data_IF_749685943096
#
_entry.id   IF_749685943096
#
_cell.length_a   1.000
_cell.length_b   1.000
_cell.length_c   1.000
_cell.angle_alpha   90.00
_cell.angle_beta   90.00
_cell.angle_gamma   90.00
#
_symmetry.space_group_name_H-M   'P 1'
#
loop_
_entity.id
_entity.type
_entity.pdbx_description
1 polymer ?
#
# COMPACT_ATOMS: atom_id res chain seq x y z
N UNK A 1 10.62 -35.64 -46.39
CA UNK A 1 9.26 -36.29 -46.08
C UNK A 1 8.12 -34.99 -44.64
N UNK A 2 8.01 -34.05 -45.39
CA UNK A 2 7.04 -32.98 -44.97
C UNK A 2 5.52 -33.16 -44.92
N UNK A 3 5.31 -34.15 -44.00
CA UNK A 3 3.75 -33.65 -43.79
C UNK A 3 3.33 -33.87 -42.45
N UNK A 4 2.11 -33.34 -41.77
CA UNK A 4 1.31 -33.32 -40.80
C UNK A 4 2.14 -32.62 -39.94
N UNK A 5 1.89 -31.20 -39.77
CA UNK A 5 1.30 -30.43 -38.67
C UNK A 5 0.05 -29.10 -39.22
N UNK A 6 -0.53 -29.15 -39.90
CA UNK A 6 -1.85 -28.42 -40.49
C UNK A 6 -3.06 -28.92 -39.97
N UNK A 7 -3.46 -29.51 -38.45
CA UNK A 7 -4.74 -29.73 -38.29
C UNK A 7 -4.68 -29.15 -36.69
N UNK A 8 -4.44 -27.89 -36.45
CA UNK A 8 -5.64 -27.20 -35.28
C UNK A 8 -5.37 -25.51 -35.57
N UNK A 9 -6.62 -25.24 -36.35
CA UNK A 9 -7.14 -23.95 -35.72
C UNK A 9 -8.05 -23.43 -37.19
N UNK A 10 -8.83 -24.30 -37.68
CA UNK A 10 -9.95 -23.49 -38.13
C UNK A 10 -11.57 -24.21 -37.07
N UNK A 11 -11.38 -22.89 -36.30
CA UNK A 11 -12.60 -23.07 -35.65
C UNK A 11 -12.85 -21.09 -35.50
N UNK A 12 -13.60 -20.66 -36.35
CA UNK A 12 -14.41 -19.53 -36.28
C UNK A 12 -13.77 -17.80 -35.77
N UNK A 13 -13.20 -17.24 -36.22
CA UNK A 13 -13.60 -15.98 -36.58
C UNK A 13 -12.89 -15.16 -37.96
N UNK A 14 -14.52 -15.03 -38.77
CA UNK A 14 -15.50 -14.57 -40.11
C UNK A 14 -14.57 -13.11 -39.31
N UNK A 15 -13.59 -12.13 -39.83
CA UNK A 15 -13.68 -10.72 -40.00
C UNK A 15 -12.79 -10.54 -41.08
N UNK A 16 -13.18 -9.91 -42.26
CA UNK A 16 -13.19 -8.77 -43.32
C UNK A 16 -11.62 -8.93 -43.87
N UNK A 17 -11.37 -9.55 -45.01
CA UNK A 17 -11.23 -8.79 -46.18
C UNK A 17 -9.42 -8.54 -46.29
N UNK A 18 -8.37 -9.59 -46.15
CA UNK A 18 -7.12 -9.75 -46.75
C UNK A 18 -6.81 -10.90 -47.06
N UNK A 19 -7.06 -10.85 -48.83
CA UNK A 19 -5.93 -11.57 -49.56
C UNK A 19 -4.59 -12.22 -49.08
N UNK A 20 -5.02 -13.80 -49.37
CA UNK A 20 -3.76 -14.99 -49.09
C UNK A 20 -2.13 -13.95 -49.64
N UNK A 21 -2.17 -13.47 -50.22
CA UNK A 21 -0.62 -12.89 -50.61
C UNK A 21 0.01 -12.09 -49.84
N UNK A 22 -0.39 -11.49 -48.93
CA UNK A 22 0.45 -10.27 -47.59
C UNK A 22 1.03 -11.23 -46.68
N UNK A 23 0.46 -12.48 -46.30
CA UNK A 23 1.26 -13.15 -45.11
C UNK A 23 2.25 -13.78 -45.27
N UNK A 24 2.30 -13.85 -47.10
CA UNK A 24 4.01 -14.65 -47.30
C UNK A 24 4.94 -13.76 -47.35
N UNK A 25 5.09 -12.63 -47.36
CA UNK A 25 5.88 -11.67 -47.51
C UNK A 25 6.50 -10.99 -46.35
N UNK A 26 5.77 -10.65 -45.24
CA UNK A 26 6.50 -11.04 -43.94
C UNK A 26 6.89 -11.96 -42.77
N UNK A 27 6.75 -13.02 -43.59
CA UNK A 27 7.96 -14.50 -43.34
C UNK A 27 8.74 -14.85 -43.66
N UNK A 28 9.42 -13.87 -44.68
CA UNK A 28 10.53 -13.85 -45.23
C UNK A 28 11.83 -12.84 -44.89
N UNK A 29 11.74 -11.96 -43.91
CA UNK A 29 12.32 -10.65 -43.53
C UNK A 29 12.61 -11.10 -42.28
N UNK A 30 13.09 -12.03 -41.39
CA UNK A 30 13.23 -12.41 -40.30
C UNK A 30 13.89 -13.51 -39.99
N UNK A 31 14.61 -14.05 -40.50
CA UNK A 31 15.63 -15.07 -40.54
C UNK A 31 17.35 -14.70 -40.56
N UNK A 32 17.33 -13.31 -39.87
CA UNK A 32 18.80 -12.59 -40.05
C UNK A 32 18.55 -11.92 -38.49
N UNK A 33 18.69 -13.36 -37.48
CA UNK A 33 18.96 -12.38 -36.38
C UNK A 33 19.49 -13.47 -34.94
N UNK A 34 21.08 -13.34 -35.54
CA UNK A 34 21.87 -13.97 -34.61
C UNK A 34 21.56 -14.93 -33.30
N UNK A 35 22.41 -16.00 -33.97
CA UNK A 35 22.70 -16.76 -32.77
C UNK A 35 23.87 -16.56 -31.51
N UNK A 36 23.11 -15.44 -30.97
CA UNK A 36 23.78 -14.91 -29.80
C UNK A 36 24.42 -16.91 -29.09
N UNK A 37 25.39 -17.17 -29.09
CA UNK A 37 26.38 -17.44 -28.22
C UNK A 37 26.19 -17.38 -26.64
N UNK A 38 26.01 -18.20 -26.03
CA UNK A 38 25.87 -17.38 -24.49
C UNK A 38 27.32 -17.50 -24.03
N UNK A 39 28.10 -16.25 -23.69
CA UNK A 39 29.10 -16.07 -23.05
C UNK A 39 29.40 -16.71 -21.70
N UNK A 40 30.47 -17.35 -21.53
CA UNK A 40 30.75 -18.49 -20.65
C UNK A 40 30.26 -17.59 -19.11
N UNK A 41 30.74 -16.11 -18.95
CA UNK A 41 30.29 -15.47 -17.95
C UNK A 41 28.84 -15.50 -17.48
N UNK A 42 27.99 -14.99 -18.95
CA UNK A 42 26.24 -15.28 -19.09
C UNK A 42 25.84 -16.89 -17.96
N UNK A 43 27.04 -17.68 -19.02
CA UNK A 43 26.58 -18.95 -18.23
C UNK A 43 26.14 -19.51 -17.20
N UNK A 44 27.92 -18.77 -16.26
CA UNK A 44 28.08 -19.00 -15.31
C UNK A 44 27.42 -18.42 -14.35
N UNK A 45 26.89 -17.28 -14.19
CA UNK A 45 25.79 -16.21 -14.13
C UNK A 45 24.41 -16.66 -13.80
N UNK A 46 23.70 -16.97 -14.92
CA UNK A 46 22.95 -17.97 -14.72
C UNK A 46 22.85 -19.43 -14.37
N UNK A 47 24.10 -20.11 -14.37
CA UNK A 47 24.16 -21.07 -13.62
C UNK A 47 24.23 -21.05 -11.83
N UNK A 48 25.04 -19.90 -11.46
CA UNK A 48 24.62 -19.52 -10.04
C UNK A 48 23.57 -19.28 -9.74
N UNK A 49 22.66 -18.54 -9.95
CA UNK A 49 21.25 -18.30 -10.04
C UNK A 49 20.68 -19.22 -10.39
N UNK A 50 20.94 -20.08 -10.81
CA UNK A 50 20.02 -21.74 -10.68
C UNK A 50 20.41 -22.56 -9.64
N UNK A 51 21.68 -22.37 -8.87
CA UNK A 51 21.63 -23.07 -7.67
C UNK A 51 20.96 -22.45 -7.11
N UNK A 52 21.15 -21.50 -6.74
CA UNK A 52 20.22 -20.55 -5.30
C UNK A 52 18.65 -20.85 -5.93
N UNK A 53 18.46 -20.45 -6.70
CA UNK A 53 16.81 -21.09 -7.04
C UNK A 53 16.42 -22.61 -6.34
N UNK A 54 17.69 -23.13 -7.07
CA UNK A 54 17.89 -25.37 -6.36
C UNK A 54 18.03 -24.78 -4.87
N UNK A 55 18.31 -24.43 -4.46
CA UNK A 55 18.77 -24.47 -2.64
C UNK A 55 17.45 -24.19 -2.43
N UNK A 56 16.65 -22.75 -2.73
CA UNK A 56 15.44 -22.23 -2.12
C UNK A 56 14.47 -23.25 -2.45
N UNK A 57 13.89 -23.98 -3.64
CA UNK A 57 13.68 -24.82 -4.34
C UNK A 57 13.23 -25.88 -2.71
N UNK A 58 14.63 -26.38 -2.62
CA UNK A 58 14.77 -27.72 -1.72
C UNK A 58 14.77 -27.37 -0.37
N UNK A 59 15.15 -26.26 -0.05
CA UNK A 59 14.73 -25.64 1.63
C UNK A 59 13.12 -25.72 1.74
N UNK A 60 12.10 -25.22 0.36
CA UNK A 60 10.47 -25.22 0.59
C UNK A 60 10.25 -26.46 0.40
N UNK A 61 11.20 -27.85 -0.47
CA UNK A 61 10.19 -29.22 -0.65
C UNK A 61 10.77 -29.90 0.74
N UNK A 62 12.09 -29.40 1.70
CA UNK A 62 12.00 -30.29 2.68
C UNK A 62 10.69 -29.61 4.14
N UNK A 63 10.71 -28.22 3.81
CA UNK A 63 9.15 -27.59 4.58
C UNK A 63 7.83 -28.22 4.47
N UNK A 64 7.87 -28.96 3.27
CA UNK A 64 6.39 -29.44 2.89
C UNK A 64 6.80 -30.60 3.31
N UNK A 65 8.01 -31.23 2.71
CA UNK A 65 8.05 -32.85 3.26
C UNK A 65 7.34 -33.12 4.61
N UNK A 66 8.16 -32.11 5.44
CA UNK A 66 7.16 -32.15 7.22
C UNK A 66 6.24 -32.18 7.26
N UNK A 67 5.83 -31.48 6.47
CA UNK A 67 3.84 -31.37 6.35
C UNK A 67 3.31 -32.63 5.58
N UNK A 68 3.69 -32.76 4.60
CA UNK A 68 2.60 -33.68 3.55
C UNK A 68 2.99 -35.28 4.61
N UNK A 69 1.07 -35.90 4.48
CA UNK A 69 1.60 -37.00 5.02
C UNK A 69 1.79 -38.09 3.55
N UNK A 70 2.09 -39.12 3.63
CA UNK A 70 2.98 -40.13 3.12
C UNK A 70 1.70 -40.47 1.85
N UNK A 71 0.72 -40.38 1.65
CA UNK A 71 -0.66 -40.99 0.95
C UNK A 71 -1.56 -39.85 0.49
N UNK A 72 -1.18 -38.04 0.37
CA UNK A 72 -2.21 -37.56 -0.31
C UNK A 72 -1.46 -36.26 -0.91
N UNK A 73 -1.26 -36.21 -2.25
CA UNK A 73 -0.67 -35.29 -3.22
C UNK A 73 -1.38 -33.81 -2.80
N UNK A 74 -2.83 -33.92 -2.73
CA UNK A 74 -3.50 -32.26 -2.02
C UNK A 74 -3.60 -32.00 -0.77
N UNK A 75 -3.18 -30.68 -0.09
CA UNK A 75 -4.06 -30.55 1.13
C UNK A 75 -4.52 -29.19 1.09
N UNK A 76 -5.20 -29.56 2.48
CA UNK A 76 -6.08 -28.25 2.11
C UNK A 76 -5.70 -27.21 2.88
N UNK A 77 -5.77 -25.75 2.74
CA UNK A 77 -5.27 -24.46 3.40
C UNK A 77 -5.76 -24.95 4.85
N UNK A 78 -6.78 -24.93 5.52
CA UNK A 78 -7.27 -25.20 6.75
C UNK A 78 -6.22 -26.58 7.43
N UNK A 79 -5.56 -27.13 7.11
CA UNK A 79 -5.00 -28.47 7.46
C UNK A 79 -3.16 -27.36 7.68
N UNK A 80 -2.93 -27.00 6.88
CA UNK A 80 -1.74 -26.22 6.91
C UNK A 80 -1.39 -25.46 7.75
N UNK A 81 -2.68 -24.43 7.48
CA UNK A 81 -2.86 -23.39 9.29
C UNK A 81 -3.07 -24.20 10.31
N UNK A 82 -3.27 -25.14 10.55
CA UNK A 82 -3.48 -25.84 12.04
C UNK A 82 -2.27 -26.56 12.14
N UNK A 83 -1.60 -26.95 11.70
CA UNK A 83 0.13 -27.49 11.86
C UNK A 83 1.04 -26.08 12.03
N UNK A 84 0.68 -25.48 11.48
CA UNK A 84 1.56 -23.67 11.58
C UNK A 84 0.88 -23.16 12.73
N UNK A 85 -0.35 -23.49 13.39
CA UNK A 85 -0.61 -23.12 14.82
C UNK A 85 0.01 -23.98 16.28
N UNK A 86 -0.48 -25.14 15.75
CA UNK A 86 0.32 -25.94 16.48
C UNK A 86 1.84 -25.69 17.09
N UNK A 87 3.28 -25.35 15.77
CA UNK A 87 3.83 -25.34 16.57
C UNK A 87 4.45 -23.91 16.72
N UNK A 88 3.61 -22.71 16.46
CA UNK A 88 3.52 -21.78 17.28
C UNK A 88 3.48 -21.98 18.87
N UNK A 89 2.46 -22.93 18.81
CA UNK A 89 1.92 -23.07 20.04
C UNK A 89 2.94 -23.64 21.08
N UNK A 90 3.39 -24.95 20.62
CA UNK A 90 4.86 -25.98 21.50
C UNK A 90 6.12 -24.81 21.41
N UNK A 91 5.79 -23.94 20.86
CA UNK A 91 7.19 -22.96 20.50
C UNK A 91 7.16 -22.12 21.68
N UNK A 92 5.72 -21.55 22.03
CA UNK A 92 5.41 -20.66 22.81
C UNK A 92 5.60 -21.60 24.61
N UNK A 93 5.00 -22.75 24.47
CA UNK A 93 5.24 -23.79 25.48
C UNK A 93 6.10 -23.99 26.15
N UNK A 94 7.30 -24.60 25.32
CA UNK A 94 8.85 -24.62 25.71
C UNK A 94 9.33 -23.12 26.37
N UNK A 95 9.22 -22.12 25.61
CA UNK A 95 9.66 -20.58 25.89
C UNK A 95 9.27 -20.55 27.49
N UNK A 96 8.18 -21.01 27.33
CA UNK A 96 7.05 -20.83 29.06
C UNK A 96 7.56 -21.88 30.04
N UNK A 97 7.97 -22.87 29.51
CA UNK A 97 8.45 -24.26 30.82
C UNK A 97 10.45 -23.99 31.16
N UNK A 98 10.87 -23.30 30.58
CA UNK A 98 12.30 -23.13 30.31
C UNK A 98 12.27 -21.34 31.25
N UNK A 99 10.94 -21.02 31.22
CA UNK A 99 11.46 -19.91 32.66
C UNK A 99 10.65 -20.16 34.03
N UNK A 100 9.95 -21.39 34.00
CA UNK A 100 9.59 -21.64 35.31
C UNK A 100 10.39 -22.32 36.61
N UNK A 101 11.55 -22.46 35.54
CA UNK A 101 12.89 -23.49 36.53
C UNK A 101 14.01 -22.24 36.85
N UNK A 102 14.12 -21.25 36.79
CA UNK A 102 14.66 -20.00 37.24
C UNK A 102 13.66 -19.13 38.39
N UNK A 103 12.65 -18.84 38.29
CA UNK A 103 11.61 -18.41 38.93
C UNK A 103 11.81 -18.32 40.92
N UNK A 104 12.90 -18.82 41.30
CA UNK A 104 12.92 -19.15 42.73
C UNK A 104 13.74 -19.04 43.43
N UNK A 105 14.17 -17.81 42.84
CA UNK A 105 15.14 -16.71 44.20
C UNK A 105 14.87 -15.14 43.78
N UNK A 106 15.50 -14.57 44.66
CA UNK A 106 15.88 -12.65 44.45
C UNK A 106 14.03 -11.91 43.69
N UNK A 107 13.44 -11.87 45.26
CA UNK A 107 13.22 -10.64 45.43
C UNK A 107 14.03 -9.54 45.77
N UNK A 108 13.48 -8.54 45.76
CA UNK A 108 13.98 -7.25 45.95
C UNK A 108 15.38 -6.68 45.08
N UNK A 109 15.18 -5.64 44.71
CA UNK A 109 15.64 -4.13 45.04
C UNK A 109 15.51 -3.43 43.90
N UNK A 110 15.70 -2.14 44.29
CA UNK A 110 15.03 -0.97 43.38
C UNK A 110 16.22 -0.27 42.83
N UNK A 111 15.79 0.66 42.05
CA UNK A 111 16.56 2.01 42.14
C UNK A 111 17.27 2.82 40.69
N UNK A 112 17.09 3.79 40.55
CA UNK A 112 18.04 4.88 39.51
C UNK A 112 18.49 4.64 38.35
N UNK A 113 17.73 4.91 37.49
CA UNK A 113 18.05 6.48 36.32
C UNK A 113 19.51 6.41 35.32
N UNK A 114 19.16 6.36 34.12
CA UNK A 114 19.99 7.24 33.25
C UNK A 114 19.11 7.70 32.03
N UNK A 115 19.07 9.21 32.02
CA UNK A 115 18.58 10.59 31.46
C UNK A 115 19.00 10.61 29.58
N UNK A 116 17.90 10.75 29.01
CA UNK A 116 18.15 11.18 28.29
C UNK A 116 18.81 11.86 27.07
N UNK A 117 19.07 11.53 25.76
CA UNK A 117 18.88 12.72 24.91
C UNK A 117 18.43 12.61 23.73
N UNK A 118 17.41 13.88 23.10
CA UNK A 118 17.09 13.76 21.98
C UNK A 118 17.54 13.90 20.96
N UNK A 119 17.31 14.32 19.33
CA UNK A 119 16.58 15.65 19.54
C UNK A 119 15.58 15.73 18.33
N UNK A 120 14.48 16.19 19.54
CA UNK A 120 13.27 16.76 18.74
C UNK A 120 13.26 17.58 17.55
N UNK A 121 13.08 16.89 16.61
CA UNK A 121 12.55 17.68 14.77
C UNK A 121 11.78 18.20 14.72
N UNK A 122 11.18 19.51 15.55
CA UNK A 122 10.30 20.82 15.15
C UNK A 122 9.32 20.70 13.65
N UNK A 123 8.22 20.08 14.43
CA UNK A 123 7.56 20.63 13.05
C UNK A 123 6.18 20.56 14.52
N UNK A 124 5.92 22.21 14.71
CA UNK A 124 4.98 22.67 15.98
C UNK A 124 3.63 22.74 14.66
N UNK A 125 3.45 21.60 14.01
CA UNK A 125 1.98 21.50 13.98
C UNK A 125 0.69 21.99 15.38
N UNK A 126 0.20 22.54 15.17
CA UNK A 126 -0.67 22.98 16.69
C UNK A 126 -2.04 21.79 16.40
N UNK A 127 -1.40 21.05 17.53
CA UNK A 127 -2.28 20.23 18.56
C UNK A 127 -3.74 21.24 18.43
N UNK A 128 -4.72 21.21 16.69
CA UNK A 128 -5.73 21.74 16.62
C UNK A 128 -6.93 20.66 16.92
N UNK A 129 -7.58 20.81 18.69
CA UNK A 129 -8.58 20.09 18.85
C UNK A 129 -9.68 19.12 17.74
N UNK A 130 -9.74 18.17 17.82
CA UNK A 130 -10.41 16.88 16.73
C UNK A 130 -12.42 17.57 16.84
N UNK A 131 -11.93 18.47 15.56
CA UNK A 131 -12.97 18.12 14.81
C UNK A 131 -12.93 16.95 14.08
N UNK A 132 -13.20 16.00 14.73
CA UNK A 132 -13.77 14.55 14.09
C UNK A 132 -14.56 14.59 13.04
N UNK A 133 -14.42 14.92 11.69
CA UNK A 133 -14.66 14.82 10.70
C UNK A 133 -15.13 13.27 10.35
N UNK A 134 -16.82 12.88 10.07
CA UNK A 134 -16.74 11.48 10.15
C UNK A 134 -16.28 10.94 8.80
N UNK A 135 -15.68 9.85 8.74
CA UNK A 135 -14.97 9.36 7.65
C UNK A 135 -15.75 8.88 6.53
N UNK A 136 -16.88 9.59 6.30
CA UNK A 136 -17.38 9.42 5.26
C UNK A 136 -17.26 10.66 4.46
N UNK A 137 -16.86 12.07 4.88
CA UNK A 137 -16.75 12.90 4.59
C UNK A 137 -15.71 13.34 4.34
N UNK A 138 -14.51 13.17 4.95
CA UNK A 138 -13.10 12.79 4.59
C UNK A 138 -13.05 11.85 3.34
N UNK A 139 -13.56 10.71 2.65
CA UNK A 139 -14.04 10.22 1.58
C UNK A 139 -14.11 11.42 0.73
N UNK A 140 -15.24 11.68 0.76
CA UNK A 140 -16.02 12.82 -0.13
C UNK A 140 -15.07 13.75 -0.70
N UNK A 141 -14.49 14.36 0.17
CA UNK A 141 -13.72 15.47 0.06
C UNK A 141 -12.13 15.06 -0.94
N UNK A 142 -11.58 14.15 -0.19
CA UNK A 142 -10.76 12.92 -0.83
C UNK A 142 -10.95 12.92 -2.69
N UNK A 143 -12.19 12.43 -2.52
CA UNK A 143 -12.58 12.18 -3.92
C UNK A 143 -12.68 13.32 -5.22
N UNK A 144 -13.46 13.99 -4.28
CA UNK A 144 -13.80 15.58 -5.00
C UNK A 144 -12.18 16.29 -5.52
N UNK A 145 -11.31 16.11 -4.29
CA UNK A 145 -9.75 16.42 -4.58
C UNK A 145 -8.66 15.89 -5.72
N UNK A 146 -9.39 14.55 -6.32
CA UNK A 146 -9.24 13.50 -7.17
C UNK A 146 -7.95 12.95 -6.02
N UNK A 147 -7.68 12.56 -5.00
CA UNK A 147 -6.89 11.94 -3.93
C UNK A 147 -7.27 10.68 -3.51
N UNK A 148 -6.09 9.74 -3.38
CA UNK A 148 -6.35 8.58 -2.98
C UNK A 148 -7.19 8.73 -1.51
N UNK A 149 -7.83 7.71 -1.35
CA UNK A 149 -8.56 7.49 -0.07
C UNK A 149 -7.79 6.94 1.25
N UNK A 150 -7.26 6.31 0.98
CA UNK A 150 -6.26 5.67 2.02
C UNK A 150 -5.01 4.82 1.44
N UNK A 151 -3.84 5.58 1.74
CA UNK A 151 -2.33 5.46 1.33
C UNK A 151 -2.29 3.86 2.11
N UNK A 152 -1.26 2.76 1.42
CA UNK A 152 -0.65 1.66 2.46
C UNK A 152 0.15 2.02 3.79
N UNK A 153 -0.33 1.58 4.04
CA UNK A 153 0.06 1.38 5.88
C UNK A 153 -0.66 3.22 6.87
N UNK A 154 -1.16 3.42 6.01
CA UNK A 154 -2.08 5.02 6.70
C UNK A 154 -3.12 4.58 7.72
N UNK A 155 -3.26 5.37 8.86
CA UNK A 155 -4.45 4.83 9.46
C UNK A 155 -5.20 6.12 9.33
N UNK A 156 -7.14 6.06 9.55
CA UNK A 156 -7.48 6.77 9.54
C UNK A 156 -7.27 8.49 9.54
N UNK A 157 -6.81 8.17 11.20
CA UNK A 157 -6.13 9.62 11.22
C UNK A 157 -5.47 10.43 10.51
N UNK A 158 -4.31 9.98 10.00
CA UNK A 158 -3.47 10.23 9.15
C UNK A 158 -4.06 10.37 7.50
N UNK A 159 -4.72 9.72 7.38
CA UNK A 159 -5.66 10.57 5.89
C UNK A 159 -6.62 11.45 5.94
N UNK A 160 -6.62 11.69 7.76
CA UNK A 160 -7.56 13.23 7.81
C UNK A 160 -6.22 14.16 7.75
N UNK A 161 -5.77 13.77 8.70
CA UNK A 161 -4.50 14.95 8.66
C UNK A 161 -3.49 15.41 6.99
N UNK A 162 -3.32 14.25 6.18
CA UNK A 162 -3.25 14.52 4.91
C UNK A 162 -4.37 15.66 4.37
N UNK A 163 -5.97 14.78 4.50
CA UNK A 163 -7.17 16.00 3.83
C UNK A 163 -6.76 17.10 4.51
N UNK A 164 -6.44 17.63 5.58
CA UNK A 164 -5.86 19.07 5.74
C UNK A 164 -4.84 19.78 5.36
N UNK A 165 -3.79 19.34 5.19
CA UNK A 165 -2.41 19.36 4.60
C UNK A 165 -2.75 20.13 3.57
N UNK A 166 -3.81 19.14 2.27
CA UNK A 166 -4.28 19.47 1.29
C UNK A 166 -5.13 20.82 0.90
N UNK A 167 -5.79 20.65 1.56
CA UNK A 167 -7.12 21.97 1.78
C UNK A 167 -6.35 23.31 1.97
N UNK A 168 -5.34 23.21 2.87
CA UNK A 168 -4.50 24.27 3.62
C UNK A 168 -3.95 24.66 1.85
N UNK A 169 -2.89 23.71 1.13
CA UNK A 169 -1.87 23.75 0.49
C UNK A 169 -3.11 24.17 -1.34
N UNK A 170 -4.29 23.95 -1.20
CA UNK A 170 -5.01 24.06 -2.20
C UNK A 170 -6.55 24.14 -2.10
N UNK A 171 -6.55 25.29 -1.41
CA UNK A 171 -8.12 25.75 -1.07
C UNK A 171 -8.81 25.87 -2.11
N UNK A 172 -9.81 25.44 -1.86
CA UNK A 172 -10.95 25.13 -3.37
C UNK A 172 -11.40 26.68 -3.98
N UNK A 173 -10.84 27.00 -5.39
CA UNK A 173 -10.94 28.38 -5.47
C UNK A 173 -12.46 29.02 -5.57
N UNK A 174 -13.41 28.00 -5.79
CA UNK A 174 -14.84 27.87 -5.73
C UNK A 174 -15.71 28.92 -5.21
N UNK A 175 -14.40 28.95 -3.60
CA UNK A 175 -14.93 29.73 -2.38
C UNK A 175 -13.26 31.02 -2.27
N UNK A 176 -13.50 31.83 -3.13
CA UNK A 176 -12.61 33.28 -3.18
C UNK A 176 -12.17 33.10 -1.89
N UNK A 177 -11.11 34.16 -1.97
CA UNK A 177 -10.09 34.35 -0.87
C UNK A 177 -11.05 36.00 -0.66
N UNK A 178 -12.08 35.81 -0.08
CA UNK A 178 -12.34 37.01 0.65
C UNK A 178 -11.58 37.26 1.59
N UNK A 179 -11.57 38.71 1.84
CA UNK A 179 -10.28 39.00 2.86
C UNK A 179 -11.50 38.25 4.46
N UNK A 180 -10.93 37.72 5.10
CA UNK A 180 -12.43 37.84 6.29
C UNK A 180 -12.06 39.07 7.29
N UNK A 181 -10.76 39.55 7.05
CA UNK A 181 -10.47 40.60 8.02
C UNK A 181 -11.17 42.09 7.33
N UNK A 182 -11.50 42.10 5.60
CA UNK A 182 -12.20 43.27 5.02
C UNK A 182 -13.62 43.19 5.42
N UNK A 183 -14.28 41.54 5.34
CA UNK A 183 -15.72 41.47 5.74
C UNK A 183 -16.00 41.67 6.40
N UNK A 184 -15.32 41.31 7.97
CA UNK A 184 -15.26 41.89 9.77
C UNK A 184 -15.13 43.86 9.64
N UNK A 185 -14.53 44.56 8.70
CA UNK A 185 -14.21 46.01 8.98
C UNK A 185 -15.79 46.14 8.08
N UNK A 186 -16.18 45.64 7.27
CA UNK A 186 -18.21 46.10 6.75
C UNK A 186 -18.52 46.27 7.42
N UNK A 187 -18.55 44.75 8.37
CA UNK A 187 -19.82 44.61 8.88
C UNK A 187 -19.66 45.48 10.26
N UNK A 188 -18.46 46.21 11.00
CA UNK A 188 -18.85 46.82 11.87
C UNK A 188 -19.03 48.89 11.25
N UNK A 189 -18.25 48.95 9.96
CA UNK A 189 -18.95 49.89 9.25
C UNK A 189 -20.40 49.81 8.97
N UNK A 190 -21.09 48.93 8.94
CA UNK A 190 -22.88 48.50 8.24
C UNK A 190 -23.54 48.85 9.51
N UNK A 191 -22.98 48.11 10.77
CA UNK A 191 -23.47 48.51 12.05
C UNK A 191 -23.21 50.02 12.45
N UNK A 192 -22.49 50.44 12.14
CA UNK A 192 -22.29 52.15 12.46
C UNK A 192 -23.34 53.18 11.57
N UNK A 193 -23.39 52.33 10.16
CA UNK A 193 -24.24 53.39 9.30
C UNK A 193 -25.97 53.37 9.81
N UNK A 194 -26.22 51.53 10.19
CA UNK A 194 -27.49 51.27 10.74
C UNK A 194 -27.76 52.44 12.18
N UNK A 195 -26.51 52.38 12.96
CA UNK A 195 -27.06 53.05 14.35
C UNK A 195 -26.96 54.78 13.62
N UNK A 196 -26.49 55.47 12.72
CA UNK A 196 -26.94 56.70 12.04
C UNK A 196 -28.00 56.93 11.55
N UNK A 197 -29.16 55.90 11.45
CA UNK A 197 -29.92 56.26 10.21
C UNK A 197 -31.14 56.10 10.74
N UNK A 198 -31.29 55.27 12.46
CA UNK A 198 -31.97 54.46 13.25
C UNK A 198 -32.00 55.51 14.23
N UNK A 199 -31.03 56.86 14.55
CA UNK A 199 -30.55 57.54 15.51
C UNK A 199 -31.77 58.62 14.69
N UNK A 200 -31.37 58.79 12.79
CA UNK A 200 -32.13 60.13 12.68
C UNK A 200 -34.14 60.10 12.60
N UNK A 201 -34.37 58.46 12.35
CA UNK A 201 -35.70 58.04 12.63
C UNK A 201 -36.20 58.55 14.39
N UNK A 202 -35.34 58.37 15.20
CA UNK A 202 -35.95 58.61 16.19
C UNK A 202 -35.87 60.63 16.86
N UNK A 203 -35.29 61.08 15.44
CA UNK A 203 -35.26 62.78 16.17
C UNK A 203 -36.60 63.62 15.12
N UNK A 204 -37.09 62.48 14.12
CA UNK A 204 -38.35 63.01 13.64
C UNK A 204 -40.04 62.77 14.29
#
# INVERSE_FOLDING_TARGET
MSVTLSLFCKTSLHYNGVTNNDVTLLFQKSRKGYERKWDYIELLECKGKMDILKAEIERKRKQFEEITQPNRKYLKRSELLQKEEEKIQEDYQVKHRGVAQTSATITKNEDLVRTENQPKGTHNEPELDCDDLPRTDVIKRLRSRSQPIMLFGETEQESRARLRKLEIEQPDMKEGWKNDFQSAMKEVDHELIEEVIKGEQNNA
#
